data_IF_396875407160
#
_entry.id   IF_396875407160
#
_cell.length_a   1.000
_cell.length_b   1.000
_cell.length_c   1.000
_cell.angle_alpha   90.00
_cell.angle_beta   90.00
_cell.angle_gamma   90.00
#
_symmetry.space_group_name_H-M   'P 1'
#
loop_
_entity.id
_entity.type
_entity.pdbx_description
1 polymer ?
#
# COMPACT_ATOMS: atom_id res chain seq x y z
N UNK A 1 11.71 17.25 19.70
CA UNK A 1 12.68 16.80 18.69
C UNK A 1 12.41 17.35 17.29
N UNK A 2 13.38 16.99 16.69
CA UNK A 2 13.37 17.74 15.17
C UNK A 2 12.90 15.89 14.54
N UNK A 3 12.35 16.17 12.66
CA UNK A 3 11.89 15.28 12.39
C UNK A 3 12.74 14.10 12.38
N UNK A 4 14.69 14.51 11.81
CA UNK A 4 15.41 13.09 12.00
C UNK A 4 15.54 12.66 13.33
N UNK A 5 15.13 13.51 14.70
CA UNK A 5 15.63 12.80 15.54
C UNK A 5 14.08 11.96 15.81
N UNK A 6 13.03 12.54 15.52
CA UNK A 6 11.82 11.51 15.45
C UNK A 6 12.02 10.50 15.08
N UNK A 7 12.53 9.99 13.54
CA UNK A 7 13.05 9.20 12.74
C UNK A 7 13.89 8.03 13.48
N UNK A 8 15.12 8.73 13.29
CA UNK A 8 16.05 7.86 14.52
C UNK A 8 15.14 6.91 15.37
N UNK A 9 14.29 7.41 16.58
CA UNK A 9 13.71 7.04 17.39
C UNK A 9 12.69 5.98 17.04
N UNK A 10 11.98 6.49 15.98
CA UNK A 10 11.44 5.26 15.40
C UNK A 10 11.97 4.21 15.03
N UNK A 11 12.89 4.12 14.00
CA UNK A 11 13.59 2.97 13.58
C UNK A 11 14.77 2.29 14.92
N UNK A 12 14.94 2.94 15.47
CA UNK A 12 15.53 2.53 17.05
C UNK A 12 14.48 0.90 17.48
N UNK A 13 13.12 1.40 16.93
CA UNK A 13 12.52 0.22 17.58
C UNK A 13 12.55 -0.77 17.15
N UNK A 14 13.46 -0.71 16.72
CA UNK A 14 13.57 -1.99 15.43
C UNK A 14 12.83 -2.02 14.36
N UNK A 15 13.40 -1.22 12.82
CA UNK A 15 12.56 -0.80 11.46
C UNK A 15 12.04 -2.07 10.84
N UNK A 16 12.49 -3.41 11.47
CA UNK A 16 11.82 -4.52 10.75
C UNK A 16 11.02 -5.20 11.71
N UNK A 17 10.94 -5.00 13.01
CA UNK A 17 10.18 -5.71 13.84
C UNK A 17 9.09 -5.80 13.47
N UNK A 18 8.09 -7.14 13.15
CA UNK A 18 6.68 -7.31 13.30
C UNK A 18 6.26 -7.87 14.55
N UNK A 19 5.16 -7.49 15.23
CA UNK A 19 4.58 -8.31 16.63
C UNK A 19 3.08 -7.96 16.09
N UNK A 20 2.73 -9.39 15.71
CA UNK A 20 0.99 -9.54 16.02
C UNK A 20 0.58 -9.15 16.80
N UNK A 21 -0.81 -8.32 17.13
CA UNK A 21 -1.97 -8.42 18.37
C UNK A 21 -1.67 -6.89 19.16
N UNK A 22 -3.24 -6.75 19.61
CA UNK A 22 -3.51 -5.39 20.06
C UNK A 22 -3.50 -4.94 21.29
N UNK A 23 -2.88 -5.85 22.65
CA UNK A 23 -2.72 -5.38 23.51
C UNK A 23 -1.79 -4.59 23.90
N UNK A 24 -0.73 -4.20 23.22
CA UNK A 24 0.12 -3.39 22.98
C UNK A 24 -0.43 -1.96 22.91
N UNK A 25 -1.34 -1.83 21.47
CA UNK A 25 -1.43 -0.85 21.10
C UNK A 25 -2.71 -0.04 21.58
N UNK A 26 -3.73 -1.11 21.91
CA UNK A 26 -5.17 -0.54 23.06
C UNK A 26 -4.25 -0.04 24.21
N UNK A 27 -3.17 -0.27 25.06
CA UNK A 27 -3.33 0.18 26.27
C UNK A 27 -2.47 1.41 26.21
N UNK A 28 -1.63 1.52 25.01
CA UNK A 28 -0.95 3.10 24.24
C UNK A 28 -2.08 4.17 24.13
N UNK A 29 -2.79 3.27 23.34
CA UNK A 29 -4.37 4.60 22.98
C UNK A 29 -5.65 4.84 24.33
N UNK A 30 -5.25 3.73 25.31
CA UNK A 30 -6.69 4.16 26.08
C UNK A 30 -5.51 4.92 27.45
N UNK A 31 -4.56 5.23 27.51
CA UNK A 31 -3.15 6.30 28.05
C UNK A 31 -3.74 7.75 26.89
N UNK A 32 -4.17 7.54 26.09
CA UNK A 32 -4.62 8.95 25.25
C UNK A 32 -5.97 9.45 24.99
N UNK A 33 -6.57 8.64 25.68
CA UNK A 33 -8.08 8.68 25.73
C UNK A 33 -8.39 8.28 24.72
N UNK A 34 -8.15 7.47 24.16
CA UNK A 34 -9.08 6.62 23.01
C UNK A 34 -8.95 7.19 22.03
N UNK A 35 -8.42 8.07 21.02
CA UNK A 35 -8.71 8.76 19.76
C UNK A 35 -9.13 8.45 18.95
N UNK A 36 -8.82 7.18 18.58
CA UNK A 36 -9.53 6.54 17.53
C UNK A 36 -10.82 6.39 17.65
N UNK A 37 -11.59 6.37 19.34
CA UNK A 37 -13.24 6.08 19.10
C UNK A 37 -14.18 7.85 18.25
N UNK A 38 -13.36 8.58 18.41
CA UNK A 38 -13.62 9.84 17.77
C UNK A 38 -13.89 9.28 16.42
N UNK A 39 -13.33 9.04 15.39
CA UNK A 39 -13.13 8.71 14.42
C UNK A 39 -14.07 7.96 13.65
N UNK A 40 -14.65 8.17 11.89
CA UNK A 40 -15.09 7.36 11.26
C UNK A 40 -14.25 7.03 9.88
N UNK A 41 -14.57 5.30 9.91
CA UNK A 41 -13.31 4.74 8.77
C UNK A 41 -13.63 4.08 7.68
N UNK A 42 -13.67 3.86 6.97
CA UNK A 42 -13.22 2.81 5.33
C UNK A 42 -12.14 1.87 5.52
N UNK A 43 -11.88 1.09 6.05
CA UNK A 43 -10.57 0.13 6.45
C UNK A 43 -10.59 -1.03 4.98
N UNK A 44 -9.08 -0.91 4.88
CA UNK A 44 -9.02 -1.57 3.20
C UNK A 44 -7.94 -2.62 3.58
N UNK A 45 -8.35 -3.23 3.54
CA UNK A 45 -7.41 -4.69 3.88
C UNK A 45 -7.10 -5.86 2.01
N UNK A 46 -5.92 -6.38 1.68
CA UNK A 46 -5.70 -7.07 0.42
C UNK A 46 -4.67 -7.50 0.57
N UNK A 47 -3.81 -8.23 0.14
CA UNK A 47 -2.83 -8.23 -0.90
C UNK A 47 -1.68 -7.21 -1.78
N UNK A 48 -2.45 -7.08 -2.40
CA UNK A 48 -2.39 -6.21 -3.29
C UNK A 48 -3.28 -5.50 -3.59
N UNK A 49 -3.55 -3.93 -4.17
CA UNK A 49 -4.12 -3.02 -4.64
C UNK A 49 -4.70 -2.30 -3.55
N UNK A 50 -4.34 -2.36 -2.51
CA UNK A 50 -4.92 -1.35 -0.79
C UNK A 50 -4.47 0.06 -1.27
N UNK A 51 -3.23 0.48 -1.39
CA UNK A 51 -2.95 1.82 -1.46
C UNK A 51 -3.38 2.71 -2.69
N UNK A 52 -3.59 1.37 -4.14
CA UNK A 52 -4.43 2.52 -5.36
C UNK A 52 -6.51 2.72 -4.41
N UNK A 53 -6.52 1.83 -3.77
CA UNK A 53 -7.96 1.85 -3.61
C UNK A 53 -8.36 3.24 -2.43
N UNK A 54 -7.06 3.27 -1.41
CA UNK A 54 -7.17 3.90 -0.71
C UNK A 54 -7.02 5.54 -1.58
N UNK A 55 -6.75 5.34 -2.06
CA UNK A 55 -5.70 6.59 -3.45
C UNK A 55 -7.49 7.06 -3.71
N UNK A 56 -7.87 6.30 -4.40
CA UNK A 56 -8.95 6.54 -5.35
C UNK A 56 -10.33 6.94 -4.26
N UNK A 57 -10.78 6.23 -3.13
CA UNK A 57 -11.56 6.76 -2.40
C UNK A 57 -11.63 8.37 -2.00
N UNK A 58 -10.23 8.08 -1.01
CA UNK A 58 -10.17 9.51 -0.45
C UNK A 58 -9.89 10.81 -1.17
N UNK A 59 -9.35 10.16 -2.57
CA UNK A 59 -9.98 11.39 -3.37
C UNK A 59 -11.15 11.84 -3.52
N UNK A 60 -11.53 10.89 -4.38
CA UNK A 60 -12.93 11.25 -4.13
C UNK A 60 -14.41 12.40 -3.05
N UNK A 61 -13.86 11.62 -2.00
CA UNK A 61 -14.02 12.23 -0.69
C UNK A 61 -13.98 13.75 -0.83
N UNK A 62 -12.50 13.61 -1.16
CA UNK A 62 -11.88 15.28 -0.82
C UNK A 62 -13.02 16.42 -2.20
N UNK A 63 -12.66 15.64 -3.38
CA UNK A 63 -13.60 16.56 -4.25
C UNK A 63 -14.88 16.27 -3.59
N UNK A 64 -15.29 15.59 -3.13
CA UNK A 64 -16.97 15.64 -2.37
C UNK A 64 -17.11 17.18 -1.30
N UNK A 65 -15.56 17.64 -0.73
CA UNK A 65 -15.29 18.86 0.14
C UNK A 65 -15.76 18.20 1.38
N UNK A 66 -14.87 16.79 1.52
CA UNK A 66 -15.34 16.21 3.19
C UNK A 66 -13.83 16.45 3.33
N UNK A 67 -13.35 16.22 4.61
CA UNK A 67 -12.06 16.58 5.55
C UNK A 67 -11.50 15.21 5.64
N UNK A 68 -10.57 14.61 4.74
CA UNK A 68 -10.02 12.73 4.57
C UNK A 68 -8.80 12.77 5.29
N UNK A 69 -8.69 11.97 6.37
CA UNK A 69 -7.78 11.39 6.96
C UNK A 69 -6.99 9.77 5.59
N UNK A 70 -6.24 10.38 5.03
CA UNK A 70 -5.79 8.97 4.53
C UNK A 70 -4.02 7.98 5.77
N UNK A 71 -4.56 7.08 5.45
CA UNK A 71 -3.29 6.65 6.19
C UNK A 71 -2.82 5.25 5.43
N UNK A 72 -1.51 5.18 5.16
CA UNK A 72 -0.97 4.39 4.15
C UNK A 72 -0.03 3.84 4.54
N UNK A 73 0.47 2.26 4.28
CA UNK A 73 1.76 1.97 4.20
C UNK A 73 2.42 0.86 3.27
N UNK A 74 4.21 1.08 2.92
CA UNK A 74 5.04 1.59 3.45
C UNK A 74 4.74 3.17 2.48
N UNK A 75 5.26 4.00 3.33
CA UNK A 75 6.18 5.17 2.69
C UNK A 75 7.60 4.69 1.59
N UNK A 76 7.61 5.40 0.60
CA UNK A 76 8.94 5.95 -0.47
C UNK A 76 9.75 6.52 -0.02
N UNK A 77 9.90 7.88 0.34
CA UNK A 77 10.94 8.65 0.29
C UNK A 77 10.56 8.75 2.15
N UNK A 78 9.61 9.25 2.63
CA UNK A 78 9.68 9.80 3.48
C UNK A 78 8.42 9.56 4.50
N UNK A 79 8.53 9.62 6.09
CA UNK A 79 7.58 9.12 7.22
C UNK A 79 6.22 9.73 6.79
N UNK A 80 6.29 11.30 6.69
CA UNK A 80 5.23 12.27 6.25
C UNK A 80 4.07 11.59 5.41
N UNK A 81 4.48 10.68 4.16
CA UNK A 81 3.83 10.22 3.01
C UNK A 81 2.95 9.02 3.87
N UNK A 82 2.64 8.43 5.09
CA UNK A 82 1.90 7.39 5.43
C UNK A 82 0.64 8.42 6.14
N UNK A 83 0.85 9.49 6.52
CA UNK A 83 -0.65 10.11 7.28
C UNK A 83 -0.79 11.29 6.42
N UNK A 84 -1.82 11.45 5.77
CA UNK A 84 -1.95 12.72 5.12
C UNK A 84 -3.49 13.46 5.35
N UNK A 85 -4.04 14.31 5.43
CA UNK A 85 -5.50 14.94 5.19
C UNK A 85 -5.44 15.96 4.54
N UNK A 86 -6.62 15.37 3.58
CA UNK A 86 -7.24 16.25 2.14
C UNK A 86 -6.28 16.45 1.16
N UNK A 87 -4.98 15.34 1.21
CA UNK A 87 -3.54 15.00 0.02
C UNK A 87 -2.99 15.85 0.13
N UNK A 88 -2.66 16.48 1.67
CA UNK A 88 -1.51 17.06 2.29
C UNK A 88 -1.11 16.15 3.20
N UNK A 89 0.14 15.92 3.03
CA UNK A 89 0.97 15.02 4.15
C UNK A 89 1.34 15.83 5.55
N UNK A 90 0.98 15.26 6.42
CA UNK A 90 1.42 15.75 7.71
C UNK A 90 2.89 16.49 8.10
N UNK A 91 3.04 17.75 8.05
CA UNK A 91 4.33 18.28 8.51
C UNK A 91 5.44 17.52 9.32
N UNK A 92 6.82 18.02 8.97
CA UNK A 92 7.72 17.13 9.42
C UNK A 92 7.73 17.89 10.96
N UNK A 93 7.53 18.98 10.91
CA UNK A 93 6.91 19.55 12.62
C UNK A 93 6.20 18.71 13.45
N UNK A 94 4.83 18.88 12.47
CA UNK A 94 3.55 17.84 13.50
C UNK A 94 4.26 16.44 13.81
N UNK A 95 4.99 16.23 12.59
CA UNK A 95 5.00 14.41 12.95
C UNK A 95 6.33 14.10 13.81
N UNK A 96 6.96 14.98 13.95
CA UNK A 96 8.07 14.86 15.42
C UNK A 96 7.34 15.56 16.63
N UNK A 97 6.50 16.47 16.91
CA UNK A 97 5.47 16.64 17.60
C UNK A 97 5.24 15.89 18.50
N UNK A 98 4.11 14.52 17.81
CA UNK A 98 3.39 13.61 17.76
C UNK A 98 4.25 12.66 18.42
N UNK A 99 5.40 12.14 17.90
CA UNK A 99 5.84 11.20 17.92
C UNK A 99 6.80 12.13 19.77
N UNK A 100 7.08 12.95 19.66
CA UNK A 100 7.86 12.84 20.73
C UNK A 100 7.00 13.28 22.31
N UNK A 101 5.70 13.49 22.15
CA UNK A 101 4.83 13.94 22.74
C UNK A 101 4.35 12.00 23.27
N UNK A 102 3.85 11.21 22.34
CA UNK A 102 2.97 10.14 22.30
C UNK A 102 4.27 9.20 23.31
N UNK A 103 5.74 8.91 22.94
CA UNK A 103 6.78 8.09 22.85
C UNK A 103 7.28 8.17 24.31
N UNK A 104 6.86 9.62 25.18
CA UNK A 104 7.00 10.07 26.25
C UNK A 104 5.98 9.43 27.42
N UNK A 105 4.69 9.43 26.84
CA UNK A 105 3.39 8.98 27.20
C UNK A 105 3.20 7.48 27.12
N UNK A 106 3.97 7.13 26.71
CA UNK A 106 3.82 5.38 26.45
C UNK A 106 5.36 4.62 26.63
N UNK A 107 6.02 5.23 27.08
CA UNK A 107 7.76 5.27 27.14
C UNK A 107 7.68 3.29 27.25
N UNK A 108 7.22 2.90 28.95
CA UNK A 108 7.16 1.64 29.13
C UNK A 108 6.20 0.83 28.68
N UNK A 109 6.08 0.91 27.61
CA UNK A 109 5.24 0.27 26.40
C UNK A 109 5.62 -0.09 25.50
N UNK A 110 6.11 -1.55 25.01
CA UNK A 110 7.01 -1.75 23.79
C UNK A 110 6.82 -1.89 22.41
N UNK A 111 6.13 -0.49 21.99
CA UNK A 111 5.54 -0.60 20.49
C UNK A 111 6.30 -0.55 19.64
N UNK A 112 6.11 -1.63 18.25
CA UNK A 112 6.92 -1.54 17.45
C UNK A 112 6.69 -0.45 16.61
N UNK A 113 7.52 0.15 15.53
CA UNK A 113 7.51 1.38 14.77
C UNK A 113 6.01 1.34 14.61
N UNK A 114 5.76 0.38 13.55
CA UNK A 114 4.24 0.76 13.05
C UNK A 114 3.29 0.90 13.84
N UNK A 115 3.16 0.04 14.87
CA UNK A 115 2.31 0.89 16.11
C UNK A 115 2.39 2.06 16.54
N UNK A 116 3.69 2.47 16.92
CA UNK A 116 3.87 4.22 17.10
C UNK A 116 3.49 4.91 16.26
N UNK A 117 3.14 4.74 14.76
CA UNK A 117 2.97 5.49 13.66
C UNK A 117 0.74 5.52 13.66
N UNK A 118 0.97 4.44 13.74
CA UNK A 118 -0.78 3.93 13.86
C UNK A 118 -1.35 4.99 14.91
N UNK A 119 -0.45 4.94 16.07
CA UNK A 119 -0.88 5.45 17.64
C UNK A 119 -1.21 7.22 17.24
N UNK A 120 -0.06 7.32 16.59
CA UNK A 120 0.53 8.96 15.80
C UNK A 120 -0.73 9.84 15.03
N UNK A 121 -1.07 8.54 14.01
CA UNK A 121 -2.25 8.73 13.16
C UNK A 121 -3.26 9.31 13.72
N UNK A 122 -3.99 8.20 14.89
CA UNK A 122 -5.08 8.13 15.43
C UNK A 122 -5.38 9.39 16.14
N UNK A 123 -4.01 10.11 16.89
CA UNK A 123 -4.19 11.11 18.01
C UNK A 123 -4.16 12.34 16.42
N UNK A 124 -3.33 12.10 15.54
CA UNK A 124 -3.32 14.07 14.98
C UNK A 124 -4.54 13.82 14.06
N UNK A 125 -5.11 12.55 13.14
CA UNK A 125 -6.34 13.04 12.53
C UNK A 125 -7.78 13.17 13.73
N UNK A 126 -7.94 12.52 14.85
CA UNK A 126 -8.37 13.30 16.31
C UNK A 126 -8.45 14.82 16.50
N UNK A 127 -7.57 15.08 16.21
CA UNK A 127 -6.82 16.63 16.86
C UNK A 127 -7.39 17.74 16.04
N UNK A 128 -7.12 16.99 14.59
CA UNK A 128 -7.71 18.13 13.36
C UNK A 128 -8.97 17.66 13.15
N UNK A 129 -9.57 17.06 13.94
CA UNK A 129 -11.04 16.92 13.20
C UNK A 129 -11.38 16.62 11.61
N UNK A 130 -10.80 15.39 11.63
CA UNK A 130 -10.76 14.77 10.06
C UNK A 130 -12.36 14.49 9.95
N UNK A 131 -13.34 14.36 8.70
CA UNK A 131 -14.54 13.84 8.92
C UNK A 131 -14.52 12.33 8.75
N UNK A 132 -13.81 11.79 8.19
CA UNK A 132 -13.59 10.70 7.67
C UNK A 132 -11.69 9.98 7.73
N UNK A 133 -12.07 8.89 7.71
CA UNK A 133 -10.21 8.23 7.87
C UNK A 133 -10.70 6.83 6.77
N UNK A 134 -9.63 7.12 5.47
CA UNK A 134 -9.30 6.08 4.46
C UNK A 134 -8.12 5.27 5.35
N UNK A 135 -8.72 3.77 5.70
CA UNK A 135 -7.60 3.68 6.89
C UNK A 135 -6.70 2.27 6.08
N UNK A 136 -5.28 2.28 5.50
CA UNK A 136 -5.30 1.07 4.90
C UNK A 136 -4.12 0.11 6.03
N UNK A 137 -4.36 -1.04 6.12
CA UNK A 137 -3.61 -2.26 6.79
C UNK A 137 -2.58 -2.32 6.63
N UNK A 138 -1.41 -2.76 7.37
CA UNK A 138 -0.16 -2.67 7.12
C UNK A 138 -0.01 -3.84 6.85
N UNK A 139 -0.24 -5.33 7.77
CA UNK A 139 -0.27 -6.64 7.53
C UNK A 139 -1.07 -7.36 7.86
N UNK A 140 -1.56 -8.02 7.03
CA UNK A 140 -2.77 -8.81 7.42
C UNK A 140 -4.43 -8.33 7.24
N UNK A 141 -5.16 -7.73 8.53
CA UNK A 141 -6.07 -7.46 8.79
C UNK A 141 -6.31 -7.96 10.59
N UNK A 142 -6.82 -9.29 10.82
CA UNK A 142 -6.83 -9.56 11.88
C UNK A 142 -6.29 -8.84 13.11
N UNK A 143 -5.19 -8.63 13.48
CA UNK A 143 -4.38 -8.59 14.19
C UNK A 143 -3.21 -7.52 13.70
N UNK A 144 -3.79 -6.81 13.04
CA UNK A 144 -3.05 -5.12 12.44
C UNK A 144 -3.16 -4.27 13.26
N UNK A 145 -2.32 -3.86 13.60
CA UNK A 145 -2.50 -2.46 14.71
C UNK A 145 -3.75 -1.28 13.97
N UNK A 146 -4.14 -0.95 12.76
CA UNK A 146 -4.99 -0.32 12.42
C UNK A 146 -6.55 -0.86 12.68
N UNK A 147 -6.56 -2.51 13.05
CA UNK A 147 -7.52 -3.20 13.29
C UNK A 147 -8.24 -2.88 15.31
N UNK A 148 -7.52 -1.80 15.96
CA UNK A 148 -7.76 -1.90 17.06
C UNK A 148 -8.89 -1.15 17.13
N UNK A 149 -9.57 -0.29 16.11
CA UNK A 149 -10.81 0.49 16.15
C UNK A 149 -11.82 -0.74 16.97
N UNK A 150 -13.41 -0.52 17.05
CA UNK A 150 -14.31 -0.72 17.05
C UNK A 150 -15.35 -1.04 16.00
N UNK A 151 -15.65 0.23 15.28
CA UNK A 151 -16.60 0.10 14.19
C UNK A 151 -15.90 0.57 12.97
N UNK A 152 -16.29 0.31 11.60
CA UNK A 152 -16.07 0.60 10.79
C UNK A 152 -17.17 1.45 9.72
N UNK A 153 -17.50 1.81 8.68
CA UNK A 153 -18.58 2.23 7.86
C UNK A 153 -18.50 1.03 6.62
N UNK A 154 -17.03 0.70 6.75
CA UNK A 154 -17.08 -0.51 5.45
C UNK A 154 -15.86 -1.22 5.75
N UNK A 155 -15.79 -2.04 5.57
CA UNK A 155 -14.26 -3.24 5.43
C UNK A 155 -14.38 -3.08 3.77
N UNK A 156 -13.13 -2.96 3.19
CA UNK A 156 -12.95 -2.83 1.33
C UNK A 156 -11.75 -3.97 1.52
N UNK A 157 -11.75 -5.23 1.17
CA UNK A 157 -11.27 -6.19 1.03
C UNK A 157 -10.70 -6.62 -0.45
N UNK A 158 -9.78 -5.86 -0.99
CA UNK A 158 -8.84 -5.80 -2.51
C UNK A 158 -8.00 -7.24 -2.73
N UNK A 159 -7.44 -7.57 -3.59
CA UNK A 159 -7.29 -8.60 -4.32
C UNK A 159 -6.49 -9.84 -3.10
N UNK A 160 -6.60 -11.16 -3.09
CA UNK A 160 -5.78 -12.07 -2.36
C UNK A 160 -4.75 -12.46 -3.04
N UNK A 161 -3.71 -12.93 -2.65
CA UNK A 161 -2.75 -13.88 -3.15
C UNK A 161 -1.80 -13.88 -1.74
N UNK A 162 -0.68 -15.06 -2.58
CA UNK A 162 -0.04 -15.44 -1.52
C UNK A 162 1.76 -14.45 -1.57
N UNK A 163 1.41 -13.94 0.07
CA UNK A 163 2.42 -12.88 1.08
C UNK A 163 2.54 -12.77 2.30
N UNK A 164 3.59 -12.84 2.60
CA UNK A 164 3.68 -12.95 3.96
C UNK A 164 3.54 -14.03 4.42
N UNK A 165 3.63 -15.51 3.86
CA UNK A 165 2.95 -16.60 4.17
C UNK A 165 3.32 -17.30 5.81
N UNK A 166 4.97 -16.91 6.27
CA UNK A 166 5.26 -17.02 7.49
C UNK A 166 4.38 -16.86 8.56
N UNK A 167 3.74 -15.65 7.98
CA UNK A 167 2.61 -15.01 8.73
C UNK A 167 1.11 -15.33 8.93
N UNK A 168 0.65 -15.39 7.96
CA UNK A 168 -0.71 -14.80 7.41
C UNK A 168 -1.62 -16.21 6.76
N UNK A 169 -0.27 -17.48 7.23
CA UNK A 169 -1.04 -18.96 6.76
C UNK A 169 -0.10 -19.46 4.92
N UNK A 170 0.02 -20.52 4.75
CA UNK A 170 0.54 -21.00 3.85
C UNK A 170 -0.75 -21.39 2.38
N UNK A 171 -2.17 -20.99 2.83
CA UNK A 171 -2.99 -21.24 1.43
C UNK A 171 -3.62 -20.09 1.49
N UNK A 172 -4.52 -19.57 0.52
CA UNK A 172 -5.33 -18.23 0.37
C UNK A 172 -6.64 -18.27 1.08
N UNK A 173 -7.07 -19.60 1.56
CA UNK A 173 -8.20 -19.21 2.74
C UNK A 173 -7.72 -18.74 3.76
N UNK A 174 -6.67 -19.17 4.38
CA UNK A 174 -6.25 -18.25 5.59
C UNK A 174 -5.62 -17.21 5.67
N UNK A 175 -5.11 -16.59 4.33
CA UNK A 175 -4.70 -15.58 4.19
C UNK A 175 -5.83 -14.20 4.00
N UNK A 176 -6.88 -14.83 3.51
CA UNK A 176 -8.07 -14.45 3.16
C UNK A 176 -9.02 -13.92 4.88
N UNK A 177 -8.86 -15.21 5.44
CA UNK A 177 -9.37 -15.07 6.96
C UNK A 177 -8.62 -14.06 7.58
N UNK A 178 -7.29 -13.90 7.74
CA UNK A 178 -6.60 -12.79 8.27
C UNK A 178 -7.00 -11.58 8.16
N UNK A 179 -7.34 -11.29 6.38
CA UNK A 179 -7.81 -9.70 5.98
C UNK A 179 -9.43 -9.61 6.32
N UNK A 180 -10.22 -11.04 6.25
CA UNK A 180 -11.59 -10.99 6.55
C UNK A 180 -11.68 -10.30 8.55
N UNK A 181 -10.59 -10.22 8.82
CA UNK A 181 -10.70 -9.75 10.54
C UNK A 181 -11.36 -8.49 10.38
N UNK A 182 -10.89 -7.60 9.67
CA UNK A 182 -10.93 -6.25 9.61
C UNK A 182 -12.80 -5.86 9.52
N UNK A 183 -13.49 -6.84 8.74
CA UNK A 183 -14.71 -7.17 9.02
C UNK A 183 -15.79 -6.44 10.41
N UNK A 184 -16.45 -5.68 10.94
CA UNK A 184 -16.98 -5.16 12.60
C UNK A 184 -18.34 -5.07 12.21
N UNK A 185 -18.87 -5.24 13.15
CA UNK A 185 -20.33 -5.69 13.36
C UNK A 185 -20.94 -4.29 13.11
N UNK A 186 -22.29 -4.68 12.33
CA UNK A 186 -23.35 -4.06 11.08
C UNK A 186 -22.49 -2.84 10.71
N UNK A 187 -21.81 -2.93 9.79
CA UNK A 187 -20.73 -2.48 8.97
C UNK A 187 -21.39 -3.30 7.59
N UNK A 188 -20.22 -2.64 6.50
CA UNK A 188 -20.52 -3.79 5.14
C UNK A 188 -18.70 -4.00 5.00
N UNK A 189 -19.01 -5.19 3.99
CA UNK A 189 -17.48 -5.46 3.10
C UNK A 189 -17.99 -5.50 1.60
N UNK A 190 -16.76 -4.90 1.06
CA UNK A 190 -16.91 -4.62 -0.27
C UNK A 190 -15.97 -5.93 -0.62
N UNK A 191 -15.93 -6.44 -1.77
CA UNK A 191 -14.78 -7.20 -2.25
C UNK A 191 -14.82 -7.65 -3.65
N UNK A 192 -13.93 -7.96 -4.50
CA UNK A 192 -14.01 -8.26 -6.10
C UNK A 192 -13.60 -9.75 -5.78
N UNK A 193 -13.15 -10.47 -4.20
CA UNK A 193 -12.97 -12.27 -3.95
C UNK A 193 -13.95 -12.92 -3.93
N UNK A 194 -14.06 -14.07 -4.16
CA UNK A 194 -15.33 -14.35 -3.94
C UNK A 194 -15.06 -15.67 -2.86
N UNK A 195 -14.28 -15.54 -2.20
CA UNK A 195 -14.03 -16.59 -1.06
C UNK A 195 -15.14 -16.74 -0.04
N UNK A 196 -15.88 -17.59 0.66
CA UNK A 196 -16.90 -17.88 1.40
C UNK A 196 -16.63 -17.51 2.53
N UNK A 197 -15.90 -17.46 3.31
CA UNK A 197 -15.18 -16.81 4.30
C UNK A 197 -15.35 -15.13 4.69
N UNK A 198 -15.84 -15.07 4.02
CA UNK A 198 -15.58 -12.99 3.67
C UNK A 198 -17.32 -13.41 4.31
N UNK A 199 -18.23 -13.64 3.43
CA UNK A 199 -19.46 -13.96 3.80
C UNK A 199 -20.13 -14.57 4.98
N UNK A 200 -19.52 -15.49 5.59
CA UNK A 200 -19.30 -16.03 6.75
C UNK A 200 -19.41 -15.23 7.70
N UNK A 201 -18.14 -14.54 7.95
CA UNK A 201 -17.64 -13.53 8.59
C UNK A 201 -18.45 -12.23 8.52
N UNK A 202 -18.88 -11.95 7.58
CA UNK A 202 -20.31 -10.61 7.14
C UNK A 202 -21.08 -11.29 7.55
N UNK A 203 -21.86 -12.64 7.65
CA UNK A 203 -23.02 -12.82 8.47
C UNK A 203 -22.74 -13.55 10.14
N UNK A 204 -21.77 -13.43 10.52
CA UNK A 204 -21.81 -13.78 11.73
C UNK A 204 -21.53 -12.20 12.68
N UNK A 205 -21.30 -11.00 11.83
CA UNK A 205 -21.00 -9.31 12.42
C UNK A 205 -22.51 -8.71 11.84
N UNK A 206 -23.68 -9.32 11.21
CA UNK A 206 -24.55 -8.90 10.53
C UNK A 206 -23.81 -7.32 9.95
N UNK A 207 -23.30 -8.00 9.06
CA UNK A 207 -22.82 -7.13 8.17
C UNK A 207 -23.17 -7.19 7.04
N UNK A 208 -23.80 -6.28 5.58
CA UNK A 208 -24.00 -6.30 4.52
C UNK A 208 -22.90 -7.23 3.28
N UNK A 209 -22.58 -8.23 2.81
CA UNK A 209 -21.67 -8.85 1.78
C UNK A 209 -21.89 -8.35 0.41
N UNK A 210 -21.30 -7.19 -0.02
CA UNK A 210 -20.97 -6.95 -1.34
C UNK A 210 -19.91 -7.47 -2.66
N UNK A 211 -20.23 -8.56 -3.45
CA UNK A 211 -18.95 -9.19 -4.52
C UNK A 211 -18.87 -7.86 -5.79
N UNK A 212 -18.29 -7.45 -5.63
CA UNK A 212 -18.31 -6.52 -7.27
C UNK A 212 -17.32 -7.34 -8.36
N UNK A 213 -17.76 -7.15 -9.32
CA UNK A 213 -17.07 -7.29 -10.43
C UNK A 213 -16.02 -6.12 -11.29
N UNK A 214 -15.10 -6.47 -12.16
CA UNK A 214 -14.23 -5.08 -12.59
C UNK A 214 -14.83 -4.39 -13.29
N UNK A 215 -14.65 -3.30 -12.96
CA UNK A 215 -14.94 -2.16 -13.63
C UNK A 215 -14.11 -1.91 -15.38
N UNK A 216 -14.99 -1.89 -16.27
CA UNK A 216 -13.57 -2.12 -17.69
C UNK A 216 -13.62 -0.80 -18.38
N UNK A 217 -14.16 0.28 -17.83
CA UNK A 217 -13.69 1.70 -18.12
C UNK A 217 -12.83 2.28 -17.25
N UNK A 218 -11.49 2.67 -17.33
CA UNK A 218 -10.43 2.90 -16.59
C UNK A 218 -9.79 4.22 -17.33
N UNK A 219 -10.45 4.76 -18.48
CA UNK A 219 -10.26 5.46 -19.00
C UNK A 219 -10.08 7.28 -18.96
N UNK A 220 -10.96 7.62 -17.42
CA UNK A 220 -10.92 8.73 -16.76
C UNK A 220 -9.91 8.85 -15.51
N UNK A 221 -9.21 7.60 -15.02
CA UNK A 221 -8.69 6.83 -14.09
C UNK A 221 -7.33 7.52 -14.08
N UNK A 222 -6.54 8.58 -13.99
CA UNK A 222 -4.89 8.96 -14.07
C UNK A 222 -3.87 7.81 -13.26
N UNK A 223 -4.17 6.60 -12.41
CA UNK A 223 -3.80 5.23 -12.43
C UNK A 223 -3.52 4.25 -13.80
N UNK A 224 -2.51 4.08 -14.16
CA UNK A 224 -2.53 3.12 -15.12
C UNK A 224 -2.52 1.52 -14.87
N UNK A 225 -2.95 0.72 -15.65
CA UNK A 225 -2.58 -0.80 -15.51
C UNK A 225 -3.99 -1.64 -15.79
N UNK A 226 -3.91 -2.75 -15.94
CA UNK A 226 -5.52 -3.34 -16.23
C UNK A 226 -5.83 -3.65 -14.65
N UNK A 227 -5.08 -4.08 -13.69
CA UNK A 227 -5.45 -4.23 -12.31
C UNK A 227 -6.05 -3.09 -11.30
N UNK A 228 -6.17 -1.74 -12.43
CA UNK A 228 -6.95 -0.82 -11.64
C UNK A 228 -8.48 -1.01 -12.03
N UNK A 229 -8.62 -1.87 -12.70
CA UNK A 229 -10.12 -2.03 -13.36
C UNK A 229 -10.83 -2.32 -11.89
N UNK A 230 -10.34 -3.57 -11.31
CA UNK A 230 -10.39 -4.24 -9.94
C UNK A 230 -10.28 -3.17 -8.83
N UNK A 231 -9.22 -2.64 -8.84
CA UNK A 231 -9.50 -1.18 -7.83
C UNK A 231 -10.61 0.02 -7.94
N UNK A 232 -10.71 0.06 -8.99
CA UNK A 232 -11.87 1.52 -9.23
C UNK A 232 -13.29 0.52 -9.28
N UNK A 233 -13.57 -0.82 -9.15
CA UNK A 233 -14.57 -1.27 -9.17
C UNK A 233 -14.97 -0.83 -7.05
N UNK A 234 -13.76 -1.31 -6.50
CA UNK A 234 -14.12 -1.05 -4.70
C UNK A 234 -14.44 -0.32 -4.67
N UNK A 235 -13.68 0.91 -5.09
CA UNK A 235 -13.61 2.31 -4.65
C UNK A 235 -14.93 2.88 -5.25
N UNK A 236 -15.34 2.71 -6.25
CA UNK A 236 -16.89 2.87 -6.97
C UNK A 236 -18.09 2.31 -6.00
N UNK A 237 -17.43 1.13 -5.67
CA UNK A 237 -18.81 0.47 -5.10
C UNK A 237 -18.71 1.09 -3.68
N UNK A 238 -17.63 1.12 -3.06
CA UNK A 238 -17.47 2.37 -1.17
C UNK A 238 -18.32 3.28 -1.53
N UNK A 239 -18.23 3.86 -2.40
CA UNK A 239 -18.54 5.41 -2.55
C UNK A 239 -20.22 5.56 -3.02
N UNK A 240 -20.67 4.59 -3.90
CA UNK A 240 -21.92 4.41 -4.23
C UNK A 240 -22.84 4.27 -3.06
N UNK A 241 -21.91 2.88 -2.41
CA UNK A 241 -22.79 2.86 -1.04
C UNK A 241 -22.43 3.36 0.19
N UNK A 242 -21.74 4.24 0.67
CA UNK A 242 -21.48 5.06 1.74
C UNK A 242 -22.20 6.54 1.18
N UNK A 243 -21.78 7.02 0.16
CA UNK A 243 -21.95 8.50 -0.19
C UNK A 243 -22.83 8.11 -1.33
N UNK A 244 -24.25 8.14 -1.64
CA UNK A 244 -24.67 8.34 -2.90
C UNK A 244 -25.09 9.32 -3.68
N UNK A 245 -24.91 10.50 -2.78
CA UNK A 245 -24.88 11.63 -3.32
C UNK A 245 -23.97 12.32 -3.82
N UNK A 246 -22.81 11.76 -3.95
CA UNK A 246 -21.57 12.38 -4.66
C UNK A 246 -22.10 12.41 -6.37
N UNK A 247 -22.19 12.77 -6.84
CA UNK A 247 -22.53 12.96 -8.62
C UNK A 247 -21.41 12.48 -9.24
N UNK A 248 -21.64 11.61 -10.51
CA UNK A 248 -20.84 11.40 -11.55
C UNK A 248 -19.82 12.24 -11.71
N UNK A 249 -20.33 13.66 -11.78
CA UNK A 249 -19.04 14.59 -12.23
C UNK A 249 -18.17 14.73 -11.34
N UNK A 250 -18.23 14.87 -10.00
CA UNK A 250 -17.43 15.12 -9.27
C UNK A 250 -16.56 14.03 -8.73
N UNK A 251 -16.96 12.66 -9.52
CA UNK A 251 -16.29 11.46 -9.23
C UNK A 251 -15.28 11.38 -10.50
N UNK A 252 -15.60 11.88 -11.69
CA UNK A 252 -14.79 12.09 -13.04
C UNK A 252 -14.01 12.43 -12.43
N UNK A 253 -14.14 14.01 -12.03
CA UNK A 253 -13.09 14.49 -11.76
C UNK A 253 -12.07 14.27 -10.56
N UNK A 254 -12.45 13.70 -9.67
CA UNK A 254 -11.50 12.93 -8.79
C UNK A 254 -10.66 11.94 -9.52
N UNK A 255 -10.97 11.02 -10.29
CA UNK A 255 -10.23 10.28 -11.11
C UNK A 255 -9.51 10.27 -11.85
N UNK A 256 -9.66 12.09 -12.33
CA UNK A 256 -8.39 12.15 -13.31
C UNK A 256 -7.42 12.77 -12.11
N UNK A 257 -7.57 13.37 -11.13
CA UNK A 257 -6.27 13.66 -10.29
C UNK A 257 -5.54 12.86 -9.14
N UNK A 258 -6.41 11.81 -9.23
CA UNK A 258 -5.90 10.03 -8.22
C UNK A 258 -4.13 10.46 -8.45
N UNK A 259 -3.41 10.16 -7.34
CA UNK A 259 -1.80 9.86 -7.41
C UNK A 259 -1.89 8.91 -6.31
N UNK A 260 -1.17 8.05 -7.11
CA UNK A 260 -0.65 6.74 -5.85
C UNK A 260 0.99 6.52 -6.77
N UNK A 261 1.45 7.50 -6.38
CA UNK A 261 3.35 7.03 -6.95
C UNK A 261 3.75 5.62 -7.28
N UNK A 262 4.41 5.49 -8.15
CA UNK A 262 5.43 4.25 -8.71
C UNK A 262 4.53 2.95 -8.60
N UNK A 263 3.42 2.89 -9.20
CA UNK A 263 2.47 1.83 -9.31
C UNK A 263 1.98 1.88 -10.73
N UNK A 264 2.78 1.53 -12.09
CA UNK A 264 2.50 1.38 -13.42
C UNK A 264 3.07 2.65 -14.08
N UNK A 265 3.57 3.94 -13.17
CA UNK A 265 3.86 5.15 -13.57
C UNK A 265 5.28 5.47 -14.74
N UNK A 266 4.11 5.86 -15.54
CA UNK A 266 5.51 6.07 -17.32
C UNK A 266 5.97 7.69 -16.58
N UNK A 267 7.08 7.77 -16.92
CA UNK A 267 7.96 8.48 -16.82
C UNK A 267 8.97 9.33 -18.08
N UNK A 268 7.70 9.96 -18.76
CA UNK A 268 8.06 10.43 -20.66
C UNK A 268 9.09 11.15 -20.57
N UNK A 269 9.62 12.03 -20.01
CA UNK A 269 10.74 12.40 -20.14
C UNK A 269 11.68 11.33 -20.12
N UNK A 270 11.53 10.05 -19.85
CA UNK A 270 13.15 9.13 -19.80
C UNK A 270 12.56 7.84 -20.01
N UNK A 271 11.31 7.80 -20.82
CA UNK A 271 10.86 6.52 -21.51
C UNK A 271 11.21 5.75 -20.89
N UNK A 272 10.40 5.53 -19.52
CA UNK A 272 10.71 4.90 -18.34
C UNK A 272 9.11 4.50 -17.18
N UNK A 273 8.94 3.78 -17.39
CA UNK A 273 7.94 2.96 -16.39
C UNK A 273 8.49 2.41 -14.69
N UNK A 274 8.46 2.72 -13.88
CA UNK A 274 7.92 3.13 -12.26
C UNK A 274 7.44 2.25 -11.44
N UNK A 275 7.60 0.92 -10.63
CA UNK A 275 6.52 0.15 -10.28
C UNK A 275 7.25 -0.29 -9.07
N UNK A 276 6.30 -0.53 -8.32
CA UNK A 276 6.51 -1.14 -6.47
C UNK A 276 6.50 -2.40 -6.48
N UNK A 277 6.11 -3.30 -7.66
CA UNK A 277 5.61 -4.78 -7.57
C UNK A 277 6.71 -5.56 -6.94
N UNK A 278 6.36 -6.10 -5.50
CA UNK A 278 7.85 -6.74 -4.94
C UNK A 278 7.02 -8.32 -4.75
N UNK A 279 6.62 -9.04 -5.43
CA UNK A 279 5.89 -10.37 -4.71
C UNK A 279 5.39 -10.83 -6.43
N UNK A 280 5.71 -11.77 -6.53
CA UNK A 280 5.18 -12.78 -7.60
C UNK A 280 3.66 -11.99 -8.68
N UNK A 281 2.90 -12.03 -7.56
CA UNK A 281 1.78 -11.22 -8.42
C UNK A 281 1.60 -9.99 -8.66
N UNK A 282 2.12 -9.33 -8.26
CA UNK A 282 2.55 -7.70 -8.34
C UNK A 282 3.48 -7.72 -9.56
N UNK A 283 4.71 -8.69 -9.69
CA UNK A 283 5.02 -8.50 -10.77
C UNK A 283 4.39 -9.68 -12.07
N UNK A 284 3.76 -10.04 -11.88
CA UNK A 284 2.36 -11.02 -12.78
C UNK A 284 1.59 -9.76 -13.34
N UNK A 285 1.17 -9.25 -12.48
CA UNK A 285 0.10 -7.51 -12.84
C UNK A 285 1.22 -6.49 -14.00
N UNK A 286 2.41 -6.40 -13.52
CA UNK A 286 3.58 -5.56 -14.19
C UNK A 286 3.87 -5.98 -15.18
N UNK A 287 4.23 -7.28 -15.70
CA UNK A 287 4.17 -8.17 -17.01
C UNK A 287 3.22 -8.00 -17.79
N UNK A 288 1.73 -8.67 -17.22
CA UNK A 288 0.72 -8.70 -18.20
C UNK A 288 0.42 -6.99 -18.83
N UNK A 289 0.74 -5.79 -17.81
CA UNK A 289 0.41 -4.74 -18.22
C UNK A 289 1.41 -4.00 -19.57
N UNK A 290 2.77 -4.70 -19.23
CA UNK A 290 3.96 -4.15 -20.68
C UNK A 290 3.80 -5.13 -21.61
N UNK A 291 2.79 -6.00 -21.64
CA UNK A 291 2.57 -6.82 -22.52
C UNK A 291 1.49 -6.12 -23.32
N UNK A 292 0.49 -5.68 -22.78
CA UNK A 292 -0.68 -5.22 -23.10
C UNK A 292 -0.27 -3.57 -23.79
N UNK A 293 0.35 -3.25 -23.08
CA UNK A 293 0.43 -1.47 -23.28
C UNK A 293 1.79 -1.48 -24.50
N UNK A 294 2.90 -2.10 -24.45
CA UNK A 294 4.00 -2.50 -24.91
C UNK A 294 4.58 -3.66 -25.21
N UNK A 295 3.62 -3.91 -26.19
CA UNK A 295 3.61 -5.73 -26.46
C UNK A 295 4.71 -5.66 -27.77
N UNK A 296 5.66 -4.72 -28.18
CA UNK A 296 6.37 -4.55 -29.42
C UNK A 296 7.74 -3.93 -28.87
N UNK A 297 7.85 -3.29 -27.82
CA UNK A 297 8.95 -2.42 -27.05
C UNK A 297 10.60 -2.95 -26.65
N UNK A 298 11.60 -2.65 -27.14
CA UNK A 298 12.72 -3.26 -26.70
C UNK A 298 12.70 -2.77 -25.01
N UNK A 299 12.60 -3.86 -23.76
CA UNK A 299 12.52 -3.41 -22.84
C UNK A 299 14.05 -3.62 -21.96
N UNK A 300 13.97 -2.97 -20.90
CA UNK A 300 15.43 -2.51 -19.91
C UNK A 300 15.30 -2.96 -18.88
N UNK A 301 15.15 -3.65 -18.36
CA UNK A 301 15.14 -3.87 -16.83
C UNK A 301 16.24 -3.34 -15.82
N UNK A 302 15.59 -2.74 -14.77
CA UNK A 302 16.35 -2.72 -13.32
C UNK A 302 15.72 -3.61 -12.23
N UNK A 303 16.12 -4.49 -11.83
CA UNK A 303 15.40 -4.67 -10.73
C UNK A 303 16.43 -5.06 -9.90
N UNK A 304 15.71 -5.01 -8.35
CA UNK A 304 16.06 -5.88 -7.03
C UNK A 304 15.45 -5.29 -5.88
N UNK A 305 15.40 -6.47 -5.17
CA UNK A 305 14.52 -7.05 -4.27
C UNK A 305 14.94 -6.97 -2.61
N UNK A 306 13.81 -7.78 -2.26
CA UNK A 306 14.44 -8.63 -0.72
C UNK A 306 14.53 -9.94 -0.74
N UNK A 307 15.30 -10.30 0.12
CA UNK A 307 15.64 -11.77 -0.07
C UNK A 307 14.03 -12.82 0.82
N UNK A 308 13.50 -12.26 1.67
CA UNK A 308 12.54 -12.41 1.91
C UNK A 308 11.69 -12.26 0.98
N UNK A 309 11.31 -12.19 -0.08
CA UNK A 309 10.37 -12.81 -0.94
C UNK A 309 10.95 -13.25 -2.07
N UNK A 310 9.97 -13.99 -2.44
CA UNK A 310 10.15 -15.12 -3.55
C UNK A 310 10.53 -14.64 -4.96
N UNK A 311 12.12 -13.83 -5.01
CA UNK A 311 12.62 -13.59 -6.48
C UNK A 311 12.72 -14.30 -7.19
N UNK A 312 13.36 -15.84 -7.29
CA UNK A 312 13.23 -16.51 -8.00
C UNK A 312 12.19 -16.35 -8.66
N UNK A 313 10.94 -16.99 -8.40
CA UNK A 313 9.85 -16.72 -8.98
C UNK A 313 9.49 -15.56 -10.11
N UNK A 314 9.69 -14.33 -9.33
CA UNK A 314 9.32 -13.01 -9.85
C UNK A 314 9.98 -13.11 -11.13
N UNK A 315 11.77 -13.29 -10.82
CA UNK A 315 12.62 -12.67 -11.94
C UNK A 315 12.49 -14.01 -13.50
N UNK A 316 11.79 -15.30 -13.30
CA UNK A 316 11.35 -16.54 -14.04
C UNK A 316 9.97 -15.81 -14.89
N UNK A 317 9.23 -14.80 -14.25
CA UNK A 317 7.81 -14.35 -14.62
C UNK A 317 8.29 -13.37 -15.41
N UNK A 318 9.01 -12.29 -15.28
CA UNK A 318 9.44 -11.15 -15.44
C UNK A 318 9.66 -10.96 -16.87
N UNK A 319 10.86 -11.74 -17.01
CA UNK A 319 12.33 -11.99 -17.91
C UNK A 319 11.89 -12.38 -19.51
N UNK A 320 12.50 -12.22 -20.55
CA UNK A 320 12.53 -13.03 -21.69
C UNK A 320 13.79 -12.61 -22.02
N UNK A 321 14.19 -13.92 -23.25
CA UNK A 321 15.56 -13.78 -23.60
C UNK A 321 16.10 -12.23 -24.59
N UNK A 322 15.01 -11.41 -24.71
CA UNK A 322 14.85 -10.59 -25.95
C UNK A 322 15.51 -9.30 -25.00
N UNK A 323 15.17 -9.50 -23.57
CA UNK A 323 15.39 -8.18 -22.41
C UNK A 323 16.77 -7.95 -22.17
N UNK A 324 16.88 -6.52 -21.89
CA UNK A 324 18.23 -6.31 -21.51
C UNK A 324 17.71 -6.15 -19.63
N UNK A 325 18.56 -6.94 -18.69
CA UNK A 325 18.97 -7.20 -17.33
C UNK A 325 19.90 -6.10 -17.00
N UNK A 326 19.29 -5.88 -15.85
CA UNK A 326 20.07 -5.59 -14.90
C UNK A 326 19.45 -5.18 -13.49
N UNK A 327 20.56 -5.92 -12.49
CA UNK A 327 20.40 -6.33 -11.19
C UNK A 327 21.05 -5.03 -10.10
N UNK A 328 20.25 -4.52 -9.27
CA UNK A 328 20.64 -3.24 -8.30
C UNK A 328 20.72 -4.14 -7.11
N UNK A 329 21.49 -4.13 -6.37
CA UNK A 329 22.02 -4.26 -5.15
C UNK A 329 21.72 -2.57 -4.28
N UNK A 330 20.68 -2.71 -3.53
CA UNK A 330 20.41 -1.04 -2.81
C UNK A 330 20.71 -1.12 -1.05
N UNK A 331 20.85 -0.05 -0.74
CA UNK A 331 21.66 0.00 1.04
C UNK A 331 20.00 -0.14 1.88
N UNK A 332 19.81 -1.53 1.77
CA UNK A 332 19.64 -2.59 2.54
C UNK A 332 20.11 -4.18 2.89
N UNK A 333 20.76 -4.24 4.45
CA UNK A 333 20.94 -5.33 4.88
C UNK A 333 19.94 -6.33 4.37
N UNK A 334 18.57 -6.33 4.10
CA UNK A 334 18.34 -7.56 3.18
C UNK A 334 17.90 -7.67 1.96
N UNK A 335 18.84 -6.75 1.17
CA UNK A 335 18.64 -6.98 -0.07
C UNK A 335 19.31 -7.48 -0.57
N UNK A 336 19.16 -8.58 -1.87
CA UNK A 336 19.07 -9.50 -2.21
C UNK A 336 20.98 -9.28 -3.38
N UNK A 337 21.94 -10.22 -3.36
CA UNK A 337 23.04 -9.42 -3.63
C UNK A 337 23.00 -9.40 -5.31
N UNK A 338 23.66 -9.15 -5.92
CA UNK A 338 23.67 -9.29 -7.66
C UNK A 338 24.11 -10.67 -8.03
N UNK A 339 25.25 -11.34 -7.28
CA UNK A 339 25.71 -13.12 -7.49
C UNK A 339 23.99 -13.83 -7.34
N UNK A 340 23.40 -13.69 -6.16
CA UNK A 340 22.01 -14.57 -5.70
C UNK A 340 21.39 -14.19 -6.96
N UNK A 341 21.01 -13.26 -7.66
CA UNK A 341 19.77 -12.60 -8.74
C UNK A 341 20.24 -12.98 -9.95
N UNK A 342 21.55 -12.92 -10.35
CA UNK A 342 21.93 -13.66 -11.21
C UNK A 342 22.49 -15.27 -11.54
N UNK A 343 22.88 -15.87 -10.34
CA UNK A 343 22.16 -17.47 -9.97
C UNK A 343 21.30 -18.10 -10.96
N UNK A 344 19.83 -17.12 -10.58
CA UNK A 344 18.54 -17.86 -10.59
C UNK A 344 18.11 -17.23 -11.97
N UNK A 345 18.73 -16.16 -12.97
CA UNK A 345 18.71 -15.51 -13.72
C UNK A 345 18.69 -16.80 -14.82
N UNK A 346 17.80 -17.00 -15.82
CA UNK A 346 18.26 -17.86 -17.16
C UNK A 346 18.82 -17.38 -18.23
N UNK A 347 18.90 -15.55 -17.87
CA UNK A 347 19.10 -15.00 -19.03
C UNK A 347 20.55 -14.09 -18.79
N UNK A 348 21.24 -13.70 -19.77
CA UNK A 348 22.45 -12.82 -19.63
C UNK A 348 22.20 -11.68 -18.59
N UNK A 349 22.46 -10.99 -17.81
CA UNK A 349 22.25 -10.20 -16.95
C UNK A 349 23.66 -9.17 -16.17
N UNK A 350 23.32 -7.91 -16.62
CA UNK A 350 24.35 -7.30 -15.38
C UNK A 350 23.99 -6.53 -14.37
N UNK A 351 25.41 -6.02 -13.32
CA UNK A 351 24.95 -5.21 -12.40
C UNK A 351 25.04 -3.64 -13.20
N UNK A 352 23.75 -2.88 -12.84
CA UNK A 352 23.34 -1.54 -12.55
C UNK A 352 24.58 -0.35 -12.22
N UNK A 353 25.31 0.36 -13.13
CA UNK A 353 26.15 1.09 -13.03
C UNK A 353 25.84 2.52 -12.73
N UNK A 354 24.76 2.71 -12.46
CA UNK A 354 24.41 4.48 -12.44
C UNK A 354 24.41 5.30 -14.00
N UNK A 355 24.81 4.86 -15.30
CA UNK A 355 24.25 6.05 -15.94
C UNK A 355 24.24 5.01 -17.23
N UNK A 356 22.57 4.88 -17.73
CA UNK A 356 22.34 5.15 -18.84
C UNK A 356 22.18 6.14 -19.57
N UNK A 357 22.18 5.61 -20.74
CA UNK A 357 21.49 6.53 -22.32
C UNK A 357 19.62 6.60 -22.12
N UNK A 358 18.80 7.39 -21.47
CA UNK A 358 17.62 6.94 -21.95
C UNK A 358 17.34 7.24 -23.33
N UNK A 359 18.61 8.38 -24.05
CA UNK A 359 17.66 8.22 -25.51
C UNK A 359 17.61 7.57 -26.11
N UNK A 360 18.10 6.40 -25.77
CA UNK A 360 18.19 5.17 -27.09
C UNK A 360 17.23 4.84 -27.59
N UNK A 361 15.91 4.93 -27.07
CA UNK A 361 14.96 4.66 -27.69
C UNK A 361 13.83 3.22 -26.94
N UNK A 362 14.93 2.95 -25.87
CA UNK A 362 14.59 1.64 -25.14
C UNK A 362 13.26 1.98 -24.12
N UNK A 363 12.74 0.88 -23.60
CA UNK A 363 11.71 1.28 -22.58
C UNK A 363 12.30 0.84 -21.26
N UNK A 364 12.66 1.24 -20.40
CA UNK A 364 13.41 1.36 -19.20
C UNK A 364 12.33 1.23 -18.08
N UNK A 365 12.37 -0.07 -17.52
CA UNK A 365 11.35 -0.74 -16.04
C UNK A 365 12.35 -0.75 -15.14
N UNK A 366 11.95 0.24 -13.52
CA UNK A 366 12.42 -0.12 -12.40
C UNK A 366 11.17 -0.90 -11.85
N UNK A 367 11.78 -1.69 -10.96
CA UNK A 367 10.74 -2.90 -10.48
C UNK A 367 11.27 -3.61 -9.16
N UNK A 368 10.73 -4.05 -8.18
CA UNK A 368 11.16 -4.94 -7.10
C UNK A 368 11.21 -4.52 -5.73
N UNK A 369 11.22 -3.25 -5.52
CA UNK A 369 11.24 -2.83 -4.26
C UNK A 369 10.52 -2.09 -3.50
N UNK A 370 9.78 -1.78 -2.87
CA UNK A 370 9.71 0.22 -2.09
C UNK A 370 10.92 0.75 -1.78
N UNK A 371 12.07 0.05 -1.37
CA UNK A 371 13.09 0.49 -0.39
C UNK A 371 14.59 0.63 -1.83
N UNK A 372 14.35 0.33 -3.07
CA UNK A 372 15.08 0.45 -4.13
C UNK A 372 14.66 1.61 -4.81
N UNK A 373 13.36 2.10 -4.69
CA UNK A 373 13.32 3.59 -5.29
C UNK A 373 13.41 4.55 -4.66
N UNK A 374 13.79 4.71 -3.11
CA UNK A 374 13.60 6.19 -3.00
C UNK A 374 15.77 6.30 -3.06
N UNK A 375 16.75 5.14 -3.23
CA UNK A 375 17.52 5.38 -3.75
C UNK A 375 18.14 5.49 -4.95
N UNK A 376 17.42 4.67 -5.47
CA UNK A 376 17.10 4.78 -7.57
C UNK A 376 16.95 6.17 -7.91
N UNK A 377 15.28 6.36 -7.30
CA UNK A 377 15.28 7.81 -8.13
C UNK A 377 16.00 8.96 -7.69
N UNK A 378 16.79 8.93 -6.80
CA UNK A 378 17.34 9.90 -6.67
C UNK A 378 18.61 10.33 -7.64
N UNK A 379 19.40 9.32 -8.31
CA UNK A 379 20.48 9.00 -9.38
C UNK A 379 19.46 8.90 -10.62
N UNK A 380 18.24 8.91 -11.28
CA UNK A 380 17.53 8.38 -12.34
C UNK A 380 17.15 10.06 -12.16
#
# INVERSE_FOLDING_TARGET
MNYNEAVKLLTSQGKFRIELGLDRISRALERLGNPQDKLQYIHVAGTNGKGSVCAIISTILQEAGMKVGLYTSPHIFEYTERIMISGVEITKFDFAFYIDKITKIIEDINLTEFEILTVVMFKYFADKNVDIVVLETGLGGRFDATNIIKSNLCAVITHIDYDHTERLGNTLSQIAFEKAGIIKPNSAVITSEGYEIFKDIADENNSLFMLVAPFEDTSNLALNGLHQQQNLSLALATIKYLFPKISPVQIQKALKKVKNPFRFEFIESKNMIVDVAHNPNGIMALKNNLDYYYPNEHKRFIFGCLNNKDYASMIYQLFEAKDEIYFYHFNNPNSVTIDELQDVCPYPSKEFKEKFDYTDGKLTIVCGSFYMMKELCSKL
#
